data_IF_750194294419
#
_entry.id   IF_750194294419
#
_cell.length_a   1.000
_cell.length_b   1.000
_cell.length_c   1.000
_cell.angle_alpha   90.00
_cell.angle_beta   90.00
_cell.angle_gamma   90.00
#
_symmetry.space_group_name_H-M   'P 1'
#
loop_
_entity.id
_entity.type
_entity.pdbx_description
1 polymer ?
#
# COMPACT_ATOMS: atom_id res chain seq x y z
N UNK A 1 4.77 -24.85 16.13
CA UNK A 1 4.20 -23.71 15.86
C UNK A 1 5.16 -22.67 15.63
N UNK A 2 6.16 -21.95 14.29
CA UNK A 2 6.67 -21.48 14.53
C UNK A 2 6.12 -19.85 14.84
N UNK A 3 6.85 -18.87 15.16
CA UNK A 3 6.58 -17.47 15.21
C UNK A 3 6.74 -16.40 13.62
N UNK A 4 5.88 -16.01 13.60
CA UNK A 4 6.16 -14.83 12.64
C UNK A 4 5.81 -13.34 12.38
N UNK A 5 6.36 -12.29 12.45
CA UNK A 5 6.16 -11.15 12.15
C UNK A 5 5.56 -10.60 10.97
N UNK A 6 4.69 -10.67 11.04
CA UNK A 6 3.73 -9.64 10.01
C UNK A 6 3.81 -8.18 10.01
N UNK A 7 4.52 -7.89 8.86
CA UNK A 7 4.81 -6.05 9.22
C UNK A 7 3.91 -5.12 7.82
N UNK A 8 2.58 -6.01 7.25
CA UNK A 8 1.61 -5.12 6.82
C UNK A 8 0.61 -4.21 7.52
N UNK A 9 -0.15 -4.13 6.54
CA UNK A 9 -1.67 -3.27 7.39
C UNK A 9 -2.26 -3.77 8.49
N UNK A 10 -2.41 -3.48 8.86
CA UNK A 10 -3.34 -4.18 10.61
C UNK A 10 -4.70 -4.91 9.85
N UNK A 11 -5.06 -4.42 9.16
CA UNK A 11 -6.84 -4.57 8.31
C UNK A 11 -6.38 -6.06 7.61
N UNK A 12 -5.36 -6.49 7.15
CA UNK A 12 -5.24 -7.26 6.30
C UNK A 12 -4.53 -8.79 7.68
N UNK A 13 -4.35 -8.26 8.54
CA UNK A 13 -3.31 -9.35 9.64
C UNK A 13 -4.27 -10.74 9.53
N UNK A 14 -5.77 -10.46 10.18
CA UNK A 14 -6.71 -11.70 10.28
C UNK A 14 -6.65 -12.96 9.46
N UNK A 15 -7.07 -11.89 8.11
CA UNK A 15 -6.81 -12.83 6.70
C UNK A 15 -5.56 -13.48 6.61
N UNK A 16 -3.87 -13.02 6.81
CA UNK A 16 -2.95 -13.18 6.69
C UNK A 16 -2.76 -14.36 7.41
N UNK A 17 -3.31 -14.18 8.74
CA UNK A 17 -3.00 -14.79 10.33
C UNK A 17 -3.69 -16.43 9.84
N UNK A 18 -4.83 -16.26 9.50
CA UNK A 18 -5.55 -17.65 8.93
C UNK A 18 -4.81 -18.51 7.88
N UNK A 19 -4.30 -17.53 6.88
CA UNK A 19 -3.49 -17.95 5.57
C UNK A 19 -2.34 -18.90 5.70
N UNK A 20 -1.62 -18.62 6.87
CA UNK A 20 0.11 -18.53 7.43
C UNK A 20 -0.43 -19.77 8.71
N UNK A 21 -1.18 -19.83 9.37
CA UNK A 21 -1.47 -20.97 10.34
C UNK A 21 -1.78 -22.24 10.03
N UNK A 22 -2.44 -22.19 8.86
CA UNK A 22 -2.18 -23.45 7.96
C UNK A 22 -0.91 -24.13 7.36
N UNK A 23 0.16 -22.89 7.32
CA UNK A 23 1.35 -23.85 6.99
C UNK A 23 2.56 -23.97 8.21
N UNK A 24 1.73 -23.63 9.85
CA UNK A 24 2.61 -23.81 10.97
C UNK A 24 3.46 -22.68 10.99
N UNK A 25 2.41 -21.36 10.83
CA UNK A 25 3.27 -20.57 11.50
C UNK A 25 2.17 -19.60 12.55
N UNK A 26 2.35 -19.28 13.64
CA UNK A 26 1.99 -18.02 14.47
C UNK A 26 2.09 -16.77 14.40
N UNK A 27 1.22 -15.44 13.39
CA UNK A 27 1.55 -14.40 13.47
C UNK A 27 1.43 -14.15 14.14
N UNK A 28 2.89 -12.79 14.34
CA UNK A 28 2.39 -11.54 15.44
C UNK A 28 2.50 -10.12 14.77
N UNK A 29 1.71 -9.41 14.80
CA UNK A 29 1.20 -7.96 14.08
C UNK A 29 2.92 -7.01 14.80
N UNK A 30 3.86 -6.45 13.99
CA UNK A 30 4.40 -5.46 14.67
C UNK A 30 4.60 -4.57 12.89
N UNK A 31 3.21 -3.80 12.95
CA UNK A 31 3.68 -2.95 11.41
C UNK A 31 4.25 -2.06 11.30
N UNK A 32 5.30 -2.38 9.70
CA UNK A 32 5.87 -0.96 9.64
C UNK A 32 5.51 0.00 8.82
N UNK A 33 3.60 -0.18 8.70
CA UNK A 33 2.94 1.06 7.80
C UNK A 33 2.08 1.13 8.93
N UNK A 34 1.84 2.46 9.41
CA UNK A 34 0.50 2.96 10.20
C UNK A 34 -0.12 4.13 8.49
N UNK A 35 -1.11 3.82 8.79
CA UNK A 35 -1.96 4.90 7.66
C UNK A 35 -3.05 5.99 8.87
N UNK A 36 -2.68 7.38 9.00
CA UNK A 36 -2.87 8.29 9.46
C UNK A 36 -4.49 9.03 8.81
N UNK A 37 -5.25 9.61 8.94
CA UNK A 37 -5.91 10.17 8.11
C UNK A 37 -5.66 11.91 8.01
N UNK A 38 -5.84 12.31 6.87
CA UNK A 38 -5.51 13.91 6.69
C UNK A 38 -6.88 14.77 6.44
N UNK A 39 -7.34 15.88 7.65
CA UNK A 39 -8.32 16.49 6.87
C UNK A 39 -8.03 17.01 5.17
N UNK A 40 -8.86 17.13 4.44
CA UNK A 40 -9.28 17.91 2.85
C UNK A 40 -10.32 17.98 2.72
N UNK A 41 -10.82 19.17 2.04
CA UNK A 41 -12.06 19.18 1.13
C UNK A 41 -11.74 18.25 0.16
N UNK A 42 -13.37 18.28 -0.38
CA UNK A 42 -13.56 17.30 -1.13
C UNK A 42 -14.01 18.52 -2.21
N UNK A 43 -13.22 18.15 -3.28
CA UNK A 43 -13.43 19.12 -4.62
C UNK A 43 -14.68 18.96 -5.14
N UNK A 44 -15.15 19.86 -5.92
CA UNK A 44 -15.94 19.62 -7.03
C UNK A 44 -15.40 19.24 -8.42
N UNK A 45 -15.44 18.06 -8.83
CA UNK A 45 -14.66 16.98 -9.99
C UNK A 45 -15.82 16.23 -10.75
N UNK A 46 -14.93 15.81 -11.67
CA UNK A 46 -16.20 14.46 -12.76
C UNK A 46 -15.66 13.23 -11.99
N UNK A 47 -14.42 13.25 -12.26
CA UNK A 47 -13.32 12.14 -11.73
C UNK A 47 -12.64 11.54 -10.74
N UNK A 48 -12.63 10.38 -10.46
CA UNK A 48 -11.54 10.14 -9.44
C UNK A 48 -10.80 9.22 -9.43
N UNK A 49 -9.55 9.63 -9.67
CA UNK A 49 -8.41 8.93 -9.93
C UNK A 49 -7.79 7.54 -8.91
N UNK A 50 -7.65 6.51 -8.49
CA UNK A 50 -7.34 5.48 -7.33
C UNK A 50 -6.33 4.86 -8.13
N UNK A 51 -4.99 4.88 -7.24
CA UNK A 51 -3.69 4.30 -7.75
C UNK A 51 -3.82 3.28 -6.39
N UNK A 52 -4.69 3.18 -5.68
CA UNK A 52 -4.61 2.10 -4.43
C UNK A 52 -5.96 2.08 -3.73
N UNK A 53 -5.75 0.91 -2.74
CA UNK A 53 -7.44 1.18 -2.50
C UNK A 53 -7.35 1.99 -0.72
N UNK A 54 -6.32 2.53 -0.71
CA UNK A 54 -6.44 3.20 0.39
C UNK A 54 -7.11 4.04 0.84
N UNK A 55 -7.29 5.00 -0.64
CA UNK A 55 -8.24 6.52 -0.53
C UNK A 55 -10.01 6.13 -0.01
N UNK A 56 -9.89 4.74 -0.67
CA UNK A 56 -11.57 4.03 -0.23
C UNK A 56 -11.79 4.08 1.32
N UNK A 57 -10.83 4.50 1.93
CA UNK A 57 -11.37 4.44 3.96
C UNK A 57 -11.25 5.86 4.08
N UNK A 58 -11.36 6.69 3.51
CA UNK A 58 -11.42 8.42 3.94
C UNK A 58 -12.33 9.11 2.50
N UNK A 59 -12.76 8.86 1.64
CA UNK A 59 -13.54 9.44 1.00
C UNK A 59 -15.27 8.50 1.03
N UNK A 60 -15.74 9.80 1.33
CA UNK A 60 -17.67 9.33 1.82
C UNK A 60 -17.71 8.63 0.14
N UNK A 61 -18.74 7.03 0.52
CA UNK A 61 -19.20 6.75 -0.37
C UNK A 61 -20.07 7.24 -1.37
N UNK A 62 -20.94 8.16 -0.45
CA UNK A 62 -22.52 9.44 -1.62
C UNK A 62 -21.24 9.78 -2.43
N UNK A 63 -19.90 10.55 -1.82
CA UNK A 63 -18.95 11.14 -2.94
C UNK A 63 -19.26 10.69 -4.30
N UNK A 64 -18.58 8.88 -4.05
CA UNK A 64 -18.11 8.64 -5.01
C UNK A 64 -19.18 8.00 -5.98
N UNK A 65 -20.48 7.57 -5.67
CA UNK A 65 -21.59 7.84 -6.25
C UNK A 65 -21.88 8.28 -7.69
N UNK A 66 -21.55 9.82 -7.51
CA UNK A 66 -21.81 10.44 -8.16
C UNK A 66 -20.52 11.00 -9.50
N UNK A 67 -19.93 9.78 -9.27
CA UNK A 67 -18.07 10.17 -9.77
C UNK A 67 -17.85 9.19 -10.92
N UNK A 68 -17.22 9.63 -11.90
CA UNK A 68 -16.89 8.61 -13.05
C UNK A 68 -15.58 8.09 -12.00
N UNK A 69 -15.16 6.89 -11.93
CA UNK A 69 -13.70 6.49 -11.49
C UNK A 69 -12.98 5.51 -12.33
N UNK A 70 -11.88 5.97 -11.97
CA UNK A 70 -10.89 5.31 -13.31
C UNK A 70 -9.77 4.86 -11.90
N UNK A 71 -8.94 3.62 -12.34
CA UNK A 71 -8.33 2.72 -11.26
C UNK A 71 -6.90 2.09 -11.64
N UNK A 72 -6.12 2.27 -11.02
CA UNK A 72 -4.95 1.71 -11.62
C UNK A 72 -4.80 0.23 -11.90
N UNK A 73 -5.37 -0.81 -11.68
CA UNK A 73 -5.95 -1.64 -11.52
C UNK A 73 -6.88 -2.66 -11.00
N UNK A 74 -7.32 -3.88 -11.35
CA UNK A 74 -8.26 -5.19 -11.17
C UNK A 74 -8.18 -4.96 -9.48
N UNK A 75 -6.97 -4.83 -8.76
CA UNK A 75 -7.39 -5.39 -7.20
C UNK A 75 -7.98 -4.29 -6.65
N UNK A 76 -8.55 -2.97 -7.39
CA UNK A 76 -8.35 -1.33 -6.24
C UNK A 76 -10.35 -1.69 -7.28
N UNK A 77 -10.05 -2.05 -8.48
CA UNK A 77 -11.48 -2.10 -8.94
C UNK A 77 -12.75 -2.52 -8.50
N UNK A 78 -11.98 -4.10 -7.28
CA UNK A 78 -12.81 -5.00 -7.02
C UNK A 78 -12.77 -4.30 -5.11
N UNK A 79 -11.86 -3.33 -4.73
CA UNK A 79 -12.55 -2.49 -3.71
C UNK A 79 -13.78 -1.35 -3.65
N UNK A 80 -14.14 -1.21 -4.81
CA UNK A 80 -15.39 -0.46 -5.49
C UNK A 80 -16.29 -0.84 -5.07
N UNK A 81 -17.10 -0.25 -4.30
CA UNK A 81 -19.15 -0.35 -4.16
C UNK A 81 -18.90 0.61 -5.30
N UNK A 82 -19.30 -0.07 -6.28
CA UNK A 82 -19.82 0.71 -7.60
C UNK A 82 -19.21 0.79 -8.92
N UNK A 83 -19.42 1.41 -9.85
CA UNK A 83 -19.19 1.11 -11.24
C UNK A 83 -18.19 1.35 -11.42
N UNK A 84 -16.98 1.06 -12.14
CA UNK A 84 -15.34 1.46 -12.58
C UNK A 84 -15.42 2.15 -13.77
N UNK A 85 -15.61 3.01 -14.63
CA UNK A 85 -15.56 3.55 -15.73
C UNK A 85 -14.17 3.42 -17.03
N UNK A 86 -13.08 2.96 -15.84
CA UNK A 86 -11.78 2.98 -16.45
C UNK A 86 -10.94 2.06 -15.35
N UNK A 87 -10.16 1.14 -16.09
CA UNK A 87 -9.32 0.22 -15.83
C UNK A 87 -7.77 0.10 -16.58
N UNK A 88 -6.69 0.66 -15.91
CA UNK A 88 -5.36 0.40 -16.51
C UNK A 88 -5.57 -0.71 -16.54
N UNK A 89 -4.40 -1.27 -18.09
CA UNK A 89 -4.23 -2.58 -18.03
C UNK A 89 -2.95 -3.36 -17.39
N UNK A 90 -2.31 -2.06 -17.29
CA UNK A 90 -1.07 -2.95 -16.29
C UNK A 90 -1.40 -2.15 -14.84
N UNK A 91 -1.05 -2.63 -14.08
CA UNK A 91 -1.31 -1.66 -12.08
C UNK A 91 0.44 -1.01 -12.04
N UNK A 92 0.33 -0.10 -12.81
CA UNK A 92 1.51 0.60 -12.94
C UNK A 92 1.21 2.02 -13.25
N UNK A 93 1.71 2.90 -12.83
CA UNK A 93 1.53 4.57 -13.09
C UNK A 93 1.49 4.84 -14.46
N UNK A 94 2.67 4.72 -14.89
CA UNK A 94 3.24 5.02 -16.39
C UNK A 94 1.97 4.68 -17.42
N UNK A 95 1.78 3.14 -17.13
CA UNK A 95 0.55 2.32 -17.99
C UNK A 95 -0.82 3.32 -17.74
N UNK A 96 -1.03 3.56 -16.56
CA UNK A 96 -2.28 3.98 -16.20
C UNK A 96 -2.39 5.63 -16.64
N UNK A 97 -1.40 6.18 -16.82
CA UNK A 97 -1.81 7.79 -16.99
C UNK A 97 -1.38 7.19 -18.43
N UNK A 98 -0.41 6.93 -19.12
CA UNK A 98 -0.78 6.88 -20.83
C UNK A 98 -2.06 6.14 -21.40
N UNK A 99 -2.77 4.92 -20.46
CA UNK A 99 -4.03 4.72 -21.24
C UNK A 99 -5.25 5.19 -20.85
N UNK A 100 -5.28 6.33 -19.92
CA UNK A 100 -5.87 6.96 -19.21
C UNK A 100 -6.73 8.64 -20.30
N UNK A 101 -4.72 8.85 -20.50
CA UNK A 101 -5.29 9.91 -21.52
C UNK A 101 -5.45 9.71 -22.50
N UNK A 102 -5.30 8.64 -23.19
CA UNK A 102 -5.48 7.90 -24.55
C UNK A 102 -7.04 7.59 -24.48
N UNK A 103 -7.82 7.51 -23.37
CA UNK A 103 -9.20 7.66 -22.98
C UNK A 103 -9.79 8.82 -22.96
N UNK A 104 -9.37 9.93 -23.49
CA UNK A 104 -9.75 11.44 -23.65
C UNK A 104 -10.71 11.55 -22.70
N UNK A 105 -10.69 11.24 -21.05
CA UNK A 105 -11.58 12.21 -20.06
C UNK A 105 -11.57 13.26 -20.13
N UNK A 106 -12.58 13.90 -19.80
CA UNK A 106 -13.35 14.93 -19.99
C UNK A 106 -13.68 15.82 -18.56
N UNK A 107 -13.49 17.07 -18.63
CA UNK A 107 -13.98 17.20 -16.85
C UNK A 107 -12.54 17.41 -16.23
N UNK A 108 -12.62 17.52 -14.69
CA UNK A 108 -11.59 17.90 -13.92
C UNK A 108 -11.23 16.23 -12.78
N UNK A 109 -10.57 16.31 -12.85
CA UNK A 109 -10.05 15.22 -11.67
C UNK A 109 -9.30 15.23 -10.83
N UNK A 110 -9.85 14.69 -9.56
CA UNK A 110 -9.40 14.55 -8.37
C UNK A 110 -8.61 13.41 -8.25
N UNK A 111 -7.16 13.44 -7.89
CA UNK A 111 -5.98 12.24 -7.40
C UNK A 111 -6.19 12.81 -5.96
N UNK A 112 -6.87 11.80 -5.02
CA UNK A 112 -6.59 11.82 -3.60
C UNK A 112 -5.29 10.66 -3.41
N UNK A 113 -4.17 10.99 -2.69
CA UNK A 113 -3.24 10.47 -2.63
C UNK A 113 -2.44 10.41 -1.20
N UNK A 114 -1.45 9.93 -1.08
CA UNK A 114 -0.99 9.64 0.09
C UNK A 114 0.33 10.63 0.53
N UNK A 115 0.46 10.62 1.74
CA UNK A 115 1.86 11.79 1.64
C UNK A 115 3.20 11.17 0.82
N UNK A 116 3.18 10.09 0.47
CA UNK A 116 4.87 9.57 -0.07
C UNK A 116 4.51 9.50 -1.65
N UNK A 117 3.26 10.23 -2.15
CA UNK A 117 2.55 10.13 -3.54
C UNK A 117 3.81 11.17 -4.53
N UNK A 118 4.50 10.26 -5.05
CA UNK A 118 5.25 11.52 -6.13
C UNK A 118 3.86 12.08 -7.14
N UNK A 119 4.50 13.23 -7.77
CA UNK A 119 3.32 14.28 -8.31
C UNK A 119 3.56 13.87 -10.05
N UNK A 120 3.80 12.60 -10.27
CA UNK A 120 3.77 12.29 -11.96
C UNK A 120 2.22 12.04 -12.32
N UNK A 121 1.19 12.17 -11.73
CA UNK A 121 -0.11 11.72 -12.00
C UNK A 121 -0.29 13.74 -12.35
N UNK A 122 -0.39 14.21 -11.45
CA UNK A 122 -0.42 15.84 -11.76
C UNK A 122 0.35 16.55 -12.70
N UNK A 123 1.63 15.85 -13.09
CA UNK A 123 2.29 16.51 -14.08
C UNK A 123 2.04 15.96 -15.59
N UNK A 124 0.86 14.85 -15.81
CA UNK A 124 1.09 13.92 -16.72
C UNK A 124 -0.66 13.79 -17.26
N UNK A 125 -1.24 14.05 -16.55
CA UNK A 125 -3.06 13.70 -16.44
C UNK A 125 -3.39 15.24 -16.95
N UNK A 126 -4.36 15.81 -17.26
CA UNK A 126 -4.49 17.11 -17.32
C UNK A 126 -5.78 17.72 -16.61
N UNK A 127 -5.90 18.63 -15.68
CA UNK A 127 -6.93 18.80 -14.91
C UNK A 127 -7.24 18.56 -13.78
N UNK A 128 -5.84 17.89 -13.41
CA UNK A 128 -5.69 16.98 -11.59
C UNK A 128 -5.67 17.85 -10.69
N UNK A 129 -6.83 17.93 -9.93
CA UNK A 129 -6.63 18.36 -8.45
C UNK A 129 -6.20 17.43 -7.41
N UNK A 130 -4.99 17.27 -6.87
CA UNK A 130 -4.58 16.73 -5.60
C UNK A 130 -4.86 16.69 -4.14
N UNK A 131 -4.64 15.70 -3.50
CA UNK A 131 -5.03 16.12 -2.16
C UNK A 131 -4.40 15.32 -1.81
N UNK A 132 -3.76 15.32 -0.75
CA UNK A 132 -2.46 14.36 0.27
C UNK A 132 -4.00 14.35 1.66
N UNK A 133 -4.74 12.69 1.45
CA UNK A 133 -6.15 12.63 2.33
C UNK A 133 -5.62 12.01 3.45
N UNK A 134 -4.15 11.08 3.30
CA UNK A 134 -4.01 10.38 4.55
C UNK A 134 -2.22 9.97 4.30
N UNK A 135 -1.71 9.41 5.10
CA UNK A 135 -0.33 9.81 6.03
C UNK A 135 -0.09 8.49 5.82
N UNK A 136 0.92 8.19 5.17
CA UNK A 136 1.89 6.49 5.68
C UNK A 136 2.90 7.05 6.09
N UNK A 137 3.11 6.42 7.57
CA UNK A 137 4.09 6.71 8.36
C UNK A 137 4.56 5.22 9.39
N UNK A 138 5.69 6.04 9.76
CA UNK A 138 6.27 4.52 10.60
C UNK A 138 5.55 4.43 12.09
N UNK A 139 5.20 3.65 12.58
CA UNK A 139 4.29 3.72 13.97
C UNK A 139 5.51 4.22 14.85
N UNK A 140 5.20 5.06 15.71
CA UNK A 140 6.27 5.42 16.99
C UNK A 140 7.17 4.51 17.83
N UNK A 141 6.30 3.42 18.13
CA UNK A 141 6.83 2.50 18.75
C UNK A 141 7.52 0.96 18.01
N UNK A 142 7.65 0.95 16.89
CA UNK A 142 8.05 -0.18 16.15
C UNK A 142 9.24 -0.74 16.57
N UNK A 143 10.03 0.01 16.53
CA UNK A 143 11.90 -0.17 17.01
C UNK A 143 11.71 -1.76 17.91
N UNK A 144 11.00 -0.91 19.20
CA UNK A 144 11.12 -1.01 20.42
C UNK A 144 10.18 -3.07 20.25
N UNK A 145 9.15 -2.64 19.72
CA UNK A 145 7.97 -3.49 19.37
C UNK A 145 9.33 -4.61 18.74
N UNK A 146 9.70 -4.35 17.59
CA UNK A 146 10.71 -5.50 16.46
C UNK A 146 11.98 -5.44 17.38
N UNK A 147 12.34 -4.67 18.56
CA UNK A 147 13.77 -5.27 18.98
C UNK A 147 13.44 -6.60 19.77
N UNK A 148 12.24 -5.86 20.71
CA UNK A 148 11.79 -6.67 21.67
C UNK A 148 11.57 -8.59 21.03
N UNK A 149 10.93 -8.64 19.80
CA UNK A 149 10.18 -9.53 18.88
C UNK A 149 11.18 -10.40 18.18
N UNK A 150 12.29 -10.16 18.03
CA UNK A 150 13.60 -10.72 17.15
C UNK A 150 14.96 -10.50 18.12
N UNK A 151 14.51 -9.94 19.27
CA UNK A 151 15.70 -10.27 20.67
C UNK A 151 15.36 -11.08 22.03
N UNK A 152 14.20 -10.88 22.29
CA UNK A 152 13.76 -11.35 23.34
C UNK A 152 12.74 -12.70 23.05
N UNK A 153 12.27 -12.76 22.32
CA UNK A 153 11.11 -13.47 21.87
C UNK A 153 12.09 -14.44 20.38
N UNK A 154 13.04 -14.08 20.44
CA UNK A 154 14.20 -14.88 19.27
C UNK A 154 13.22 -15.51 17.91
N UNK A 155 12.17 -14.36 17.69
CA UNK A 155 11.67 -14.58 16.33
C UNK A 155 12.41 -14.59 15.31
N UNK A 156 12.31 -15.52 14.59
CA UNK A 156 13.48 -15.30 13.32
C UNK A 156 12.94 -15.24 11.73
N UNK A 157 11.16 -15.40 11.86
CA UNK A 157 10.50 -15.18 10.32
C UNK A 157 9.72 -13.88 10.49
N UNK A 158 10.51 -12.87 9.38
CA UNK A 158 9.55 -11.87 9.16
C UNK A 158 8.80 -11.89 7.86
N UNK A 159 7.57 -10.91 7.56
CA UNK A 159 6.93 -11.71 6.16
C UNK A 159 6.97 -10.08 6.07
N UNK A 160 6.70 -9.56 4.37
CA UNK A 160 6.79 -8.17 4.03
C UNK A 160 5.98 -8.39 3.18
N UNK A 161 4.57 -7.82 3.01
CA UNK A 161 3.40 -7.54 2.13
C UNK A 161 3.49 -7.03 0.49
N UNK A 162 5.23 -6.11 0.85
CA UNK A 162 5.48 -4.86 -0.15
C UNK A 162 6.57 -5.05 -0.33
N UNK A 163 7.22 -3.91 -1.27
CA UNK A 163 8.48 -3.80 -1.16
C UNK A 163 9.39 -2.55 -0.07
N UNK A 164 7.78 -1.87 -0.18
CA UNK A 164 8.07 -0.69 0.46
C UNK A 164 8.72 -1.27 2.28
N UNK A 165 7.88 -1.80 2.31
CA UNK A 165 7.72 -2.55 4.41
C UNK A 165 8.83 -2.99 4.34
N UNK A 166 9.49 -3.82 3.53
CA UNK A 166 10.83 -4.42 3.26
C UNK A 166 12.35 -2.95 3.78
N UNK A 167 12.07 -1.96 2.51
CA UNK A 167 13.01 -1.34 2.71
C UNK A 167 12.50 -0.12 3.99
N UNK A 168 11.32 -0.20 4.49
CA UNK A 168 11.49 0.32 5.81
C UNK A 168 12.46 -0.49 6.94
N UNK A 169 11.81 -2.07 7.27
CA UNK A 169 12.35 -2.30 7.39
C UNK A 169 14.42 -2.61 7.73
N UNK A 170 14.43 -2.36 6.75
CA UNK A 170 16.53 -2.32 6.21
C UNK A 170 16.66 -0.83 6.74
N UNK A 171 15.97 0.46 6.91
CA UNK A 171 16.50 1.53 7.33
C UNK A 171 16.53 1.73 8.83
N UNK A 172 15.74 0.68 9.33
CA UNK A 172 16.15 1.01 10.95
C UNK A 172 17.55 0.22 11.46
N UNK A 173 18.34 -0.22 10.06
CA UNK A 173 19.91 -0.65 10.79
C UNK A 173 19.51 -1.52 12.26
N UNK A 174 18.80 -2.30 12.33
CA UNK A 174 19.16 -3.22 13.48
C UNK A 174 20.02 -4.41 13.19
N UNK A 175 20.75 -4.82 14.18
CA UNK A 175 22.24 -5.25 13.98
C UNK A 175 21.51 -6.56 14.22
N UNK A 176 21.09 -7.48 13.99
CA UNK A 176 20.03 -8.98 13.98
C UNK A 176 20.69 -10.21 13.08
N UNK A 177 21.02 -10.76 13.57
CA UNK A 177 21.55 -12.26 12.83
C UNK A 177 20.53 -12.80 12.65
N UNK A 178 21.01 -14.11 11.45
CA UNK A 178 19.62 -15.27 11.10
C UNK A 178 18.21 -15.27 11.11
N UNK A 179 18.26 -14.27 10.18
CA UNK A 179 16.42 -13.61 9.79
C UNK A 179 16.31 -14.14 8.47
N UNK A 180 14.93 -14.78 8.70
CA UNK A 180 14.34 -15.65 7.40
C UNK A 180 13.32 -14.69 7.09
N UNK A 181 13.95 -14.17 5.60
CA UNK A 181 12.77 -13.15 4.83
C UNK A 181 11.32 -14.05 4.14
N UNK A 182 9.56 -13.36 4.43
CA UNK A 182 9.10 -13.57 3.83
C UNK A 182 8.58 -12.79 2.90
N UNK A 183 7.85 -13.33 1.92
CA UNK A 183 7.25 -12.13 0.88
C UNK A 183 5.71 -12.55 0.04
N UNK A 184 5.14 -11.11 0.09
CA UNK A 184 4.32 -11.51 -0.84
C UNK A 184 4.49 -11.35 -2.24
N UNK A 185 4.23 -12.22 -3.05
CA UNK A 185 3.96 -12.53 -4.78
C UNK A 185 5.86 -12.09 -5.06
N UNK A 186 5.77 -11.92 -6.51
CA UNK A 186 6.99 -12.07 -6.82
C UNK A 186 7.94 -10.98 -7.04
N UNK A 187 7.08 -9.76 -7.03
CA UNK A 187 7.60 -8.20 -7.42
C UNK A 187 8.66 -8.32 -5.70
N UNK A 188 7.79 -8.41 -4.76
CA UNK A 188 8.03 -8.32 -3.19
C UNK A 188 9.20 -9.57 -2.98
N UNK A 189 9.94 -10.08 -3.58
CA UNK A 189 10.40 -11.42 -3.60
C UNK A 189 11.76 -11.21 -3.99
N UNK A 190 11.31 -10.48 -5.32
CA UNK A 190 12.85 -10.22 -6.26
C UNK A 190 13.28 -8.93 -5.95
N UNK A 191 12.20 -8.13 -4.97
CA UNK A 191 13.04 -6.61 -3.98
C UNK A 191 14.20 -7.41 -3.08
N UNK A 192 13.66 -8.14 -2.36
CA UNK A 192 14.14 -8.71 -0.99
C UNK A 192 15.50 -9.10 -1.75
N UNK A 193 15.34 -10.18 -2.59
CA UNK A 193 16.63 -11.04 -3.33
C UNK A 193 17.77 -9.58 -3.54
N UNK A 194 16.98 -8.76 -4.32
CA UNK A 194 18.35 -8.04 -4.74
C UNK A 194 18.85 -7.27 -4.02
N UNK A 195 18.25 -6.66 -2.69
CA UNK A 195 18.76 -5.34 -1.73
C UNK A 195 19.44 -6.42 -0.67
N UNK A 196 19.46 -8.05 -0.31
CA UNK A 196 20.22 -8.93 0.12
C UNK A 196 21.63 -9.50 -0.57
N UNK A 197 21.50 -9.35 -1.90
CA UNK A 197 22.76 -9.72 -2.54
C UNK A 197 23.77 -8.45 -2.79
N UNK A 198 23.52 -7.01 -2.02
CA UNK A 198 24.14 -6.00 -2.23
C UNK A 198 24.62 -5.56 -0.91
N UNK A 199 24.23 -6.34 0.63
CA UNK A 199 24.59 -6.15 1.71
C UNK A 199 25.74 -6.97 1.75
#
# INVERSE_FOLDING_TARGET
>A
MEKMIYTGIPRQFEKKRKHFAKRGFDLISVPLIQIIPRKFDLPSCDWVLLTSQSPLEFLPDDFLQDKKIAVIGKETATAIKGEVDFISTHANKIDFVQSFSDFKPTGICFYPKSNLADDYIEKNVPNVLSAVIYENCLPKNVVDQLTFQLTQNQVKHLYFSSPSTFQRFMSLNLVIDDLYFHADGATTRSYIDTVLKYR
#
